data_IF_809347089488
#
_entry.id   IF_809347089488
#
_cell.length_a   1.000
_cell.length_b   1.000
_cell.length_c   1.000
_cell.angle_alpha   90.00
_cell.angle_beta   90.00
_cell.angle_gamma   90.00
#
_symmetry.space_group_name_H-M   'P 1'
#
loop_
_entity.id
_entity.type
_entity.pdbx_description
1 polymer ?
#
# COMPACT_ATOMS: atom_id res chain seq x y z
N UNK A 1 47.30 -16.09 6.45
CA UNK A 1 46.75 -15.59 6.72
C UNK A 1 46.18 -15.60 6.43
N UNK A 2 45.56 -15.56 6.45
CA UNK A 2 45.30 -15.30 6.37
C UNK A 2 44.01 -15.04 6.32
N UNK A 3 44.06 -14.84 6.29
CA UNK A 3 43.81 -13.89 6.28
C UNK A 3 42.48 -13.86 6.23
N UNK A 4 43.30 -14.16 6.39
CA UNK A 4 42.05 -13.62 5.81
C UNK A 4 41.51 -14.00 6.01
N UNK A 5 41.57 -13.72 6.50
CA UNK A 5 40.31 -13.63 5.96
C UNK A 5 39.63 -13.29 6.31
N UNK A 6 40.04 -13.25 6.57
CA UNK A 6 38.98 -13.08 6.58
C UNK A 6 38.10 -12.14 6.44
N UNK A 7 38.50 -12.41 6.40
CA UNK A 7 37.74 -11.80 6.29
C UNK A 7 37.20 -11.92 6.41
N UNK A 8 37.54 -11.75 6.50
CA UNK A 8 36.66 -11.47 5.72
C UNK A 8 35.62 -11.41 6.02
N UNK A 9 35.58 -11.48 6.13
CA UNK A 9 34.88 -11.44 5.99
C UNK A 9 33.54 -11.37 5.92
N UNK A 10 34.38 -11.30 7.01
CA UNK A 10 33.48 -11.36 6.69
C UNK A 10 32.94 -10.79 6.54
N UNK A 11 33.05 -10.29 6.36
CA UNK A 11 32.18 -9.69 6.74
C UNK A 11 31.77 -9.34 6.12
N UNK A 12 31.66 -9.27 5.73
CA UNK A 12 31.11 -9.23 5.06
C UNK A 12 30.20 -8.97 4.49
N UNK A 13 30.16 -9.51 5.25
CA UNK A 13 29.69 -9.45 5.16
C UNK A 13 28.67 -9.50 4.77
N UNK A 14 29.00 -9.66 5.09
CA UNK A 14 27.81 -9.67 4.94
C UNK A 14 27.12 -9.35 4.76
N UNK A 15 27.07 -9.24 4.86
CA UNK A 15 25.92 -8.39 4.37
C UNK A 15 25.35 -8.46 3.02
N UNK A 16 25.54 -8.79 2.29
CA UNK A 16 24.99 -8.78 0.73
C UNK A 16 25.04 -10.19 0.24
N UNK A 17 25.68 -11.15 1.31
CA UNK A 17 25.37 -11.93 0.56
C UNK A 17 23.82 -12.87 0.73
N UNK A 18 23.23 -12.25 1.98
CA UNK A 18 22.24 -13.00 1.94
C UNK A 18 21.02 -13.02 1.05
N UNK A 19 20.26 -14.33 1.02
CA UNK A 19 19.40 -14.56 -0.36
C UNK A 19 18.51 -13.43 -0.97
N UNK A 20 18.25 -12.88 -1.87
CA UNK A 20 17.80 -11.90 -1.93
C UNK A 20 16.22 -12.09 -1.97
N UNK A 21 15.59 -13.07 -2.28
CA UNK A 21 14.25 -13.37 -2.03
C UNK A 21 13.66 -13.23 -0.36
N UNK A 22 15.09 -13.60 0.43
CA UNK A 22 14.43 -13.10 1.90
C UNK A 22 14.73 -11.59 2.25
N UNK A 23 15.57 -10.92 1.50
CA UNK A 23 15.83 -9.47 1.70
C UNK A 23 14.55 -8.86 1.15
N UNK A 24 13.65 -9.11 0.53
CA UNK A 24 12.70 -8.70 -0.59
C UNK A 24 11.32 -8.38 0.46
N UNK A 25 11.48 -9.65 1.43
CA UNK A 25 10.54 -9.48 2.35
C UNK A 25 10.69 -9.50 3.91
N UNK A 26 11.96 -9.27 4.05
CA UNK A 26 12.25 -9.56 5.63
C UNK A 26 13.04 -8.34 5.76
N UNK A 27 13.98 -7.65 4.95
CA UNK A 27 15.15 -7.27 4.89
C UNK A 27 14.74 -5.07 4.18
N UNK A 28 13.20 -5.54 4.21
CA UNK A 28 13.04 -4.47 3.65
C UNK A 28 13.14 -3.17 5.01
N UNK A 29 13.59 -1.66 4.44
CA UNK A 29 14.38 -1.04 5.42
C UNK A 29 12.85 0.13 5.62
N UNK A 30 12.15 0.01 5.58
CA UNK A 30 10.75 0.78 5.02
C UNK A 30 9.57 0.19 5.87
N UNK A 31 9.79 -1.27 5.62
CA UNK A 31 8.66 -2.06 6.43
C UNK A 31 8.08 -1.70 7.76
N UNK A 32 7.26 -1.24 7.44
CA UNK A 32 6.06 -0.58 8.96
C UNK A 32 6.42 0.56 9.15
N UNK A 33 7.68 1.31 8.05
CA UNK A 33 7.77 2.62 8.43
C UNK A 33 6.17 3.69 8.67
N UNK A 34 6.61 4.85 8.09
CA UNK A 34 5.31 6.01 8.34
C UNK A 34 5.30 6.29 6.47
N UNK A 35 4.02 6.37 6.65
CA UNK A 35 3.83 6.67 5.06
C UNK A 35 3.95 7.59 4.87
N UNK A 36 4.47 8.82 6.16
CA UNK A 36 4.55 10.23 5.54
C UNK A 36 5.56 10.95 4.27
N UNK A 37 6.79 10.05 4.05
CA UNK A 37 7.81 9.93 3.43
C UNK A 37 7.60 9.46 1.89
N UNK A 38 6.29 8.75 2.00
CA UNK A 38 6.02 8.21 0.44
C UNK A 38 5.19 8.80 -0.35
N UNK A 39 4.33 9.73 1.06
CA UNK A 39 3.37 11.00 0.04
C UNK A 39 4.39 12.12 -0.15
N UNK A 40 4.88 12.27 0.51
CA UNK A 40 5.74 13.73 0.52
C UNK A 40 6.44 13.49 -0.68
N UNK A 41 7.25 12.22 -0.63
CA UNK A 41 7.91 12.18 -1.97
C UNK A 41 7.47 12.18 -3.18
N UNK A 42 6.29 12.55 -3.83
CA UNK A 42 5.50 12.34 -4.64
C UNK A 42 5.26 13.76 -4.88
N UNK A 43 5.28 14.04 -6.53
CA UNK A 43 4.95 15.46 -6.95
C UNK A 43 4.45 15.39 -7.80
N UNK A 44 3.54 16.99 -8.36
CA UNK A 44 3.15 16.67 -9.48
C UNK A 44 1.36 16.39 -9.16
N UNK A 45 0.69 15.91 -10.23
CA UNK A 45 -0.81 15.42 -10.08
C UNK A 45 -1.04 14.62 -8.97
N UNK A 46 0.20 13.30 -9.67
CA UNK A 46 0.10 11.99 -8.70
C UNK A 46 0.26 12.16 -7.30
N UNK A 47 0.98 13.19 -6.84
CA UNK A 47 1.29 13.24 -5.46
C UNK A 47 -0.55 14.13 -4.87
N UNK A 48 -1.05 14.89 -5.55
CA UNK A 48 -2.01 15.64 -5.38
C UNK A 48 -2.94 14.74 -5.24
N UNK A 49 -3.44 13.46 -5.94
CA UNK A 49 -4.10 12.60 -6.11
C UNK A 49 -4.05 11.75 -4.72
N UNK A 50 -2.71 10.87 -4.84
CA UNK A 50 -2.38 9.90 -3.75
C UNK A 50 -2.75 10.53 -2.31
N UNK A 51 -2.24 12.14 -1.68
CA UNK A 51 -2.56 12.68 -0.36
C UNK A 51 -4.59 12.98 -0.73
N UNK A 52 -5.12 12.89 -1.24
CA UNK A 52 -6.50 12.95 -1.81
C UNK A 52 -7.08 11.57 -0.97
N UNK A 53 -7.08 10.61 -2.16
CA UNK A 53 -7.16 9.16 -1.50
C UNK A 53 -6.52 8.92 -0.42
N UNK A 54 -5.61 9.65 0.35
CA UNK A 54 -4.99 9.06 1.77
C UNK A 54 -5.90 9.81 2.76
N UNK A 55 -6.15 11.11 2.50
CA UNK A 55 -7.41 12.19 3.58
C UNK A 55 -8.53 11.20 3.91
N UNK A 56 -8.76 10.41 2.16
CA UNK A 56 -10.41 10.22 2.21
C UNK A 56 -10.44 8.74 3.14
N UNK A 57 -9.29 7.80 2.62
CA UNK A 57 -9.52 6.75 3.95
C UNK A 57 -9.04 6.82 5.24
N UNK A 58 -8.37 8.02 6.17
CA UNK A 58 -8.31 8.50 7.01
C UNK A 58 -9.14 8.80 7.87
N UNK A 59 -9.96 9.13 6.89
CA UNK A 59 -11.50 10.43 7.83
C UNK A 59 -12.20 9.17 7.55
N UNK A 60 -12.49 8.23 6.51
CA UNK A 60 -13.09 7.07 6.26
C UNK A 60 -12.87 6.14 7.62
N UNK A 61 -11.39 5.60 8.19
CA UNK A 61 -11.14 4.80 8.67
C UNK A 61 -10.42 5.47 10.02
N UNK A 62 -11.06 5.78 10.32
CA UNK A 62 -9.74 6.17 11.58
C UNK A 62 -9.13 5.97 12.63
N UNK A 63 -9.63 4.68 12.63
CA UNK A 63 -9.03 3.29 13.19
C UNK A 63 -8.04 2.79 13.07
N UNK A 64 -7.87 2.56 11.31
CA UNK A 64 -7.07 2.08 10.72
C UNK A 64 -5.46 2.22 11.04
N UNK A 65 -4.77 1.25 10.60
CA UNK A 65 -3.10 1.97 10.70
C UNK A 65 -3.04 1.49 9.39
N UNK A 66 -1.49 2.99 9.41
CA UNK A 66 -1.21 3.06 8.30
C UNK A 66 0.60 3.00 8.20
N UNK A 67 1.02 2.08 7.48
CA UNK A 67 2.13 1.66 7.22
C UNK A 67 2.80 1.70 5.68
N UNK A 68 4.60 1.58 5.96
CA UNK A 68 4.72 1.27 4.19
C UNK A 68 4.92 -0.61 4.14
N UNK A 69 4.33 -1.10 3.91
CA UNK A 69 4.55 -2.68 3.56
C UNK A 69 4.78 -2.89 1.27
N UNK A 70 5.77 -3.82 1.55
CA UNK A 70 6.11 -3.92 -0.20
C UNK A 70 6.34 -2.53 -0.83
N UNK A 71 6.70 -1.50 -0.27
CA UNK A 71 7.24 -0.35 -0.62
C UNK A 71 5.46 0.55 -1.26
N UNK A 72 4.91 0.31 -0.91
CA UNK A 72 4.06 1.57 -0.59
C UNK A 72 3.08 2.06 0.87
N UNK A 73 2.30 2.67 0.50
CA UNK A 73 1.11 2.39 2.02
C UNK A 73 -0.04 1.57 2.09
N UNK A 74 -0.09 1.11 2.98
CA UNK A 74 -0.68 -0.04 3.09
C UNK A 74 -1.80 0.41 4.42
N UNK A 75 -2.57 0.06 4.54
CA UNK A 75 -3.48 0.04 5.64
C UNK A 75 -4.46 -1.01 6.29
N UNK A 76 -4.66 -1.02 7.78
CA UNK A 76 -4.83 -2.39 8.11
C UNK A 76 -5.75 -1.76 9.16
N UNK A 77 -6.80 -2.77 9.63
CA UNK A 77 -7.89 -2.58 10.74
C UNK A 77 -8.46 -4.45 10.54
N UNK A 78 -8.42 -4.52 11.99
CA UNK A 78 -8.50 -6.65 11.83
C UNK A 78 -7.88 -7.23 10.54
N UNK A 79 -6.38 -7.09 10.17
CA UNK A 79 -5.81 -7.24 8.94
C UNK A 79 -6.21 -6.61 7.80
N UNK A 80 -5.91 -6.55 6.68
CA UNK A 80 -5.70 -6.05 5.49
C UNK A 80 -6.64 -5.22 5.12
N UNK A 81 -6.59 -3.96 4.93
CA UNK A 81 -8.16 -3.38 4.35
C UNK A 81 -7.89 -2.69 2.91
N UNK A 82 -6.96 -1.85 2.88
CA UNK A 82 -6.87 -1.08 1.80
C UNK A 82 -5.38 -0.82 1.25
N UNK A 83 -4.58 -0.15 0.43
CA UNK A 83 -3.38 0.16 0.03
C UNK A 83 -3.70 1.65 -1.23
N UNK A 84 -2.53 2.20 -1.20
CA UNK A 84 -2.47 3.50 -2.43
C UNK A 84 -1.30 2.89 -3.02
N UNK A 85 -0.88 2.88 -4.60
CA UNK A 85 0.49 2.60 -5.07
C UNK A 85 0.42 3.66 -6.01
N UNK A 86 1.52 5.04 -5.88
CA UNK A 86 1.95 5.70 -7.41
C UNK A 86 2.46 5.15 -8.33
N UNK A 87 2.15 4.78 -9.55
CA UNK A 87 2.75 4.36 -10.48
C UNK A 87 3.31 5.50 -11.70
N UNK A 88 3.67 5.13 -12.38
CA UNK A 88 4.03 6.15 -13.48
C UNK A 88 3.05 7.41 -13.79
N UNK A 89 2.26 6.86 -14.08
CA UNK A 89 0.98 7.41 -14.95
C UNK A 89 -0.28 7.50 -14.57
N UNK A 90 -0.57 6.93 -13.19
CA UNK A 90 -1.79 6.94 -12.40
C UNK A 90 -1.48 7.06 -10.92
N UNK A 91 -2.29 6.89 -9.95
CA UNK A 91 -2.55 6.45 -9.06
C UNK A 91 -3.35 4.92 -8.50
N UNK A 92 -3.14 3.94 -8.14
CA UNK A 92 -3.90 2.98 -7.90
C UNK A 92 -4.26 2.56 -6.52
N UNK A 93 -5.61 2.69 -6.21
CA UNK A 93 -6.01 2.72 -5.15
C UNK A 93 -7.32 1.44 -4.91
N UNK A 94 -6.66 0.69 -3.79
CA UNK A 94 -7.19 -1.10 -4.12
C UNK A 94 -7.40 -1.70 -2.79
N UNK A 95 -8.28 -2.65 -2.59
CA UNK A 95 -8.57 -3.56 -1.64
C UNK A 95 -8.50 -4.87 -1.85
N UNK A 96 -8.08 -5.01 -0.54
CA UNK A 96 -7.66 -6.66 -0.55
C UNK A 96 -8.95 -7.51 -0.61
N UNK A 97 -9.18 -8.59 -0.08
CA UNK A 97 -10.23 -9.63 0.01
C UNK A 97 -11.88 -8.81 0.30
N UNK A 98 -11.81 -7.72 0.31
CA UNK A 98 -12.80 -7.07 0.43
C UNK A 98 -13.64 -6.53 -0.74
N UNK A 99 -12.59 -6.69 -2.28
CA UNK A 99 -12.71 -5.84 -3.24
C UNK A 99 -14.11 -6.45 -3.99
N UNK A 100 -14.34 -7.66 -4.00
CA UNK A 100 -15.55 -7.88 -4.91
C UNK A 100 -16.77 -7.64 -3.93
N UNK A 101 -16.81 -7.64 -2.74
CA UNK A 101 -17.52 -7.46 -1.74
C UNK A 101 -18.13 -5.49 -1.22
N UNK A 102 -17.67 -4.97 -2.71
CA UNK A 102 -17.79 -3.48 -2.13
C UNK A 102 -18.79 -3.13 -3.40
N UNK A 103 -19.93 -2.28 -2.79
CA UNK A 103 -21.34 -1.74 -3.75
C UNK A 103 -20.17 -0.74 -4.96
N UNK A 104 -20.51 -1.59 -6.24
CA UNK A 104 -19.64 -0.43 -7.44
C UNK A 104 -20.40 -0.42 -8.55
N UNK A 105 -21.60 0.28 -8.41
CA UNK A 105 -22.45 0.90 -9.36
C UNK A 105 -22.23 0.81 -10.60
N UNK A 106 -21.14 1.90 -10.50
CA UNK A 106 -21.03 2.15 -12.20
C UNK A 106 -19.67 1.57 -12.62
N UNK A 107 -19.00 0.33 -12.02
CA UNK A 107 -18.03 -0.45 -12.40
C UNK A 107 -17.10 -0.18 -12.75
N UNK A 108 -16.38 1.07 -11.39
CA UNK A 108 -15.50 1.55 -11.68
C UNK A 108 -14.15 0.38 -11.05
N UNK A 109 -14.17 -0.36 -10.42
CA UNK A 109 -13.61 -1.15 -9.62
C UNK A 109 -12.95 -2.37 -10.75
N UNK A 110 -11.12 -2.16 -11.00
CA UNK A 110 -10.71 -3.20 -11.67
C UNK A 110 -10.27 -4.48 -11.04
N UNK A 111 -10.15 -5.59 -11.68
CA UNK A 111 -9.18 -6.69 -11.57
C UNK A 111 -10.03 -7.95 -11.65
N UNK A 112 -8.83 -8.90 -11.61
CA UNK A 112 -9.03 -10.28 -12.18
C UNK A 112 -8.87 -11.55 -11.04
N UNK A 113 -8.61 -11.50 -10.14
CA UNK A 113 -8.40 -11.97 -8.98
C UNK A 113 -9.55 -12.17 -8.20
N UNK A 114 -9.13 -13.47 -7.46
CA UNK A 114 -10.73 -14.01 -6.56
C UNK A 114 -11.37 -13.11 -5.68
N UNK A 115 -10.76 -11.83 -5.55
CA UNK A 115 -11.04 -11.14 -4.53
C UNK A 115 -10.56 -9.39 -4.33
N UNK A 116 -9.05 -9.39 -5.07
CA UNK A 116 -8.75 -8.04 -4.65
C UNK A 116 -9.22 -7.22 -5.89
N UNK A 117 -9.63 -6.08 -5.82
CA UNK A 117 -10.04 -5.36 -6.47
C UNK A 117 -9.93 -3.69 -6.27
N UNK A 118 -9.40 -2.67 -7.43
CA UNK A 118 -8.56 -0.98 -7.64
C UNK A 118 -9.34 -1.14 -8.40
N UNK A 119 -9.14 0.76 -8.27
CA UNK A 119 -9.29 1.86 -9.15
C UNK A 119 -7.95 2.47 -9.68
N UNK A 120 -7.81 2.98 -10.88
CA UNK A 120 -6.80 3.66 -11.40
C UNK A 120 -6.94 5.13 -11.24
N UNK A 121 -6.33 5.76 -10.69
CA UNK A 121 -6.66 7.32 -10.70
C UNK A 121 -5.77 8.34 -11.51
N UNK A 122 -6.03 8.99 -12.74
CA UNK A 122 -5.29 9.89 -13.25
C UNK A 122 -5.52 10.97 -13.43
N UNK A 123 -6.63 11.82 -12.61
CA UNK A 123 -6.99 12.82 -12.21
C UNK A 123 -7.49 13.19 -11.46
N UNK A 124 -7.64 14.59 -10.61
CA UNK A 124 -8.15 14.45 -9.28
C UNK A 124 -10.06 14.04 -9.42
N UNK A 125 -10.33 14.70 -10.75
CA UNK A 125 -11.98 14.26 -10.99
C UNK A 125 -12.58 12.45 -11.31
N UNK A 126 -11.21 11.92 -11.21
CA UNK A 126 -11.23 10.75 -11.36
C UNK A 126 -11.41 10.22 -9.88
N UNK A 127 -11.55 11.11 -8.44
CA UNK A 127 -11.71 10.37 -7.32
C UNK A 127 -12.96 10.92 -7.35
N UNK A 128 -13.72 10.12 -6.65
CA UNK A 128 -14.95 9.59 -6.35
C UNK A 128 -15.24 9.95 -4.76
N UNK A 129 -15.49 11.20 -4.24
CA UNK A 129 -15.34 10.95 -2.84
C UNK A 129 -15.84 10.41 -1.95
N UNK A 130 -17.55 10.60 -1.86
CA UNK A 130 -18.38 9.86 -1.49
C UNK A 130 -18.60 8.55 -1.73
N UNK A 131 -18.20 7.67 -2.83
CA UNK A 131 -18.23 6.47 -2.80
C UNK A 131 -17.10 6.07 -2.38
N UNK A 132 -15.75 6.22 -2.57
CA UNK A 132 -14.44 6.03 -1.94
C UNK A 132 -15.04 5.68 -0.25
N UNK A 133 -15.21 6.35 0.22
CA UNK A 133 -15.49 7.01 1.66
C UNK A 133 -16.32 5.80 1.94
N UNK A 134 -17.82 5.21 0.92
CA UNK A 134 -18.51 4.03 1.46
C UNK A 134 -17.89 2.81 0.95
N UNK A 135 -16.80 2.90 -0.17
CA UNK A 135 -15.88 1.36 -0.25
C UNK A 135 -14.85 1.13 1.21
N UNK A 136 -14.21 1.95 1.69
CA UNK A 136 -13.52 2.42 2.77
C UNK A 136 -14.56 1.65 3.83
N UNK A 137 -15.30 2.29 4.29
CA UNK A 137 -16.70 2.06 5.04
C UNK A 137 -16.90 0.62 5.09
N UNK A 138 -17.58 0.18 3.77
CA UNK A 138 -17.48 -1.01 3.80
C UNK A 138 -16.77 -1.79 3.99
N UNK A 139 -15.04 -1.63 3.30
CA UNK A 139 -14.53 -2.90 4.03
C UNK A 139 -14.04 -2.93 5.37
N UNK A 140 -14.12 -1.96 6.00
CA UNK A 140 -14.11 -2.10 7.93
C UNK A 140 -15.05 -2.55 8.06
N UNK A 141 -16.17 -2.90 7.72
CA UNK A 141 -17.50 -3.41 8.51
C UNK A 141 -17.10 -4.74 8.22
N UNK A 142 -16.59 -5.43 6.90
CA UNK A 142 -16.43 -6.27 6.52
C UNK A 142 -15.24 -7.05 7.64
N UNK A 143 -14.23 -6.49 8.00
CA UNK A 143 -13.35 -6.64 8.67
C UNK A 143 -13.43 -6.86 10.11
N UNK A 144 -14.85 -5.89 10.70
CA UNK A 144 -14.91 -5.73 11.95
C UNK A 144 -15.66 -7.25 12.01
N UNK A 145 -16.31 -8.12 11.01
CA UNK A 145 -17.46 -9.20 11.95
C UNK A 145 -16.19 -10.56 11.16
N UNK A 146 -15.16 -10.13 11.08
CA UNK A 146 -14.08 -11.58 10.78
C UNK A 146 -13.67 -12.26 12.50
#
# INVERSE_FOLDING_TARGET
MAKKTKKKTAKKTTRKAAPKAALRFAARADLGASADGYFGGLAGPLGAIASRVRQIIKEAAPKASEAIKWGMPVYEFNGMLCYVKARSAYVTFGFYHQGIHLSDPDKLLEGTGENMRHVKLRNLSDIKGGLFTNWVKQAVAINADM
#
